data_IF_927012395856
#
_entry.id   IF_927012395856
#
_cell.length_a   1.000
_cell.length_b   1.000
_cell.length_c   1.000
_cell.angle_alpha   90.00
_cell.angle_beta   90.00
_cell.angle_gamma   90.00
#
_symmetry.space_group_name_H-M   'P 1'
#
loop_
_entity.id
_entity.type
_entity.pdbx_description
1 polymer ?
#
# COMPACT_ATOMS: atom_id res chain seq x y z
N UNK A 1 -10.67 68.57 28.62
CA UNK A 1 -10.79 66.99 28.99
C UNK A 1 -11.33 66.66 27.74
N UNK A 2 -10.49 65.61 27.14
CA UNK A 2 -10.99 64.20 27.38
C UNK A 2 -12.49 63.48 26.63
N UNK A 3 -11.83 62.80 25.14
CA UNK A 3 -11.20 62.12 24.36
C UNK A 3 -11.74 60.76 24.63
N UNK A 4 -12.55 60.38 24.02
CA UNK A 4 -12.08 58.40 23.46
C UNK A 4 -13.02 58.51 22.30
N UNK A 5 -12.13 58.29 21.35
CA UNK A 5 -12.12 57.69 19.76
C UNK A 5 -12.50 56.00 20.30
N UNK A 6 -13.51 55.56 19.73
CA UNK A 6 -14.11 54.20 19.58
C UNK A 6 -13.16 53.21 18.40
N UNK A 7 -12.06 53.06 18.13
CA UNK A 7 -11.28 52.42 16.83
C UNK A 7 -11.81 51.22 17.30
N UNK A 8 -12.94 50.23 16.42
CA UNK A 8 -13.18 49.20 16.69
C UNK A 8 -12.16 48.79 15.83
N UNK A 9 -11.29 47.81 16.71
CA UNK A 9 -10.42 46.89 16.16
C UNK A 9 -11.32 45.35 15.51
N UNK A 10 -11.02 45.47 14.34
CA UNK A 10 -11.23 43.70 14.12
C UNK A 10 -10.53 42.89 14.31
N UNK A 11 -10.53 42.07 15.49
CA UNK A 11 -9.51 41.09 15.41
C UNK A 11 -9.81 40.05 13.99
N UNK A 12 -8.98 39.87 13.49
CA UNK A 12 -8.74 39.29 12.17
C UNK A 12 -8.21 37.88 12.88
N UNK A 13 -9.84 37.05 13.01
CA UNK A 13 -9.51 35.46 13.04
C UNK A 13 -8.53 35.12 11.56
N UNK A 14 -7.26 34.53 12.10
CA UNK A 14 -6.16 33.91 11.73
C UNK A 14 -6.98 32.45 11.93
N UNK A 15 -7.58 32.41 10.65
CA UNK A 15 -8.15 30.77 10.08
C UNK A 15 -6.71 29.90 10.07
N UNK A 16 -6.19 29.42 11.69
CA UNK A 16 -5.65 28.20 11.18
C UNK A 16 -6.22 27.41 9.87
N UNK A 17 -5.80 28.07 8.78
CA UNK A 17 -5.77 27.05 6.78
C UNK A 17 -4.66 26.32 7.33
N UNK A 18 -4.82 25.08 7.99
CA UNK A 18 -3.79 23.99 7.26
C UNK A 18 -3.80 24.05 5.57
N UNK A 19 -2.21 24.13 5.41
CA UNK A 19 -2.15 24.47 3.91
C UNK A 19 -3.00 23.00 3.23
N UNK A 20 -4.10 23.13 2.33
CA UNK A 20 -4.79 21.99 1.72
C UNK A 20 -3.30 21.67 0.98
N UNK A 21 -2.27 22.18 0.67
CA UNK A 21 -1.15 21.66 -0.45
C UNK A 21 -0.66 20.46 0.59
N UNK A 22 -0.06 20.66 1.57
CA UNK A 22 0.59 19.51 2.49
C UNK A 22 -0.38 18.11 2.82
N UNK A 23 -1.53 18.30 3.01
CA UNK A 23 -2.35 17.20 3.35
C UNK A 23 -2.45 16.41 1.74
N UNK A 24 -2.50 17.22 0.48
CA UNK A 24 -2.55 16.75 -0.70
C UNK A 24 -1.33 15.92 -1.33
N UNK A 25 -0.18 16.65 -0.58
CA UNK A 25 1.46 16.16 -1.04
C UNK A 25 1.47 14.57 -0.04
N UNK A 26 0.65 14.93 1.05
CA UNK A 26 0.82 13.91 1.70
C UNK A 26 -0.14 12.50 1.10
N UNK A 27 -1.02 12.40 0.56
CA UNK A 27 -1.84 11.82 0.12
C UNK A 27 -1.30 11.57 -1.05
N UNK A 28 -0.72 12.34 -1.80
CA UNK A 28 -0.51 11.98 -2.89
C UNK A 28 1.29 10.69 -2.80
N UNK A 29 2.02 11.17 -1.85
CA UNK A 29 2.82 10.69 -1.83
C UNK A 29 2.77 9.26 -0.86
N UNK A 30 1.40 8.98 -0.20
CA UNK A 30 0.91 7.70 0.36
C UNK A 30 0.44 7.19 -0.85
N UNK A 31 0.05 7.21 -2.12
CA UNK A 31 -0.52 6.83 -2.95
C UNK A 31 0.50 6.28 -3.85
N UNK A 32 1.32 7.01 -4.03
CA UNK A 32 2.52 6.69 -4.88
C UNK A 32 3.10 5.59 -3.99
N UNK A 33 3.60 5.63 -2.81
CA UNK A 33 3.98 4.49 -1.81
C UNK A 33 3.62 3.07 -1.84
N UNK A 34 2.40 2.86 -2.34
CA UNK A 34 1.13 1.96 -2.73
C UNK A 34 1.37 1.13 -3.56
N UNK A 35 1.32 2.29 -4.80
CA UNK A 35 1.10 1.91 -6.08
C UNK A 35 2.94 1.31 -6.85
N UNK A 36 4.06 1.79 -6.07
CA UNK A 36 5.38 1.67 -6.55
C UNK A 36 5.44 -0.14 -5.13
N UNK A 37 5.11 -0.48 -4.19
CA UNK A 37 4.91 -1.57 -3.18
C UNK A 37 4.23 -2.38 -3.51
N UNK A 38 3.33 -2.55 -4.21
CA UNK A 38 1.92 -2.81 -4.82
C UNK A 38 2.52 -3.38 -6.38
N UNK A 39 3.24 -2.26 -6.82
CA UNK A 39 3.98 -2.71 -8.27
C UNK A 39 4.54 -3.46 -8.37
N UNK A 40 5.74 -3.78 -7.25
CA UNK A 40 6.59 -4.31 -7.35
C UNK A 40 6.36 -5.93 -7.00
N UNK A 41 5.35 -5.72 -5.56
CA UNK A 41 4.81 -6.92 -5.45
C UNK A 41 3.84 -7.97 -6.35
N UNK A 42 3.42 -7.35 -7.11
CA UNK A 42 2.46 -8.01 -8.06
C UNK A 42 3.58 -8.55 -9.49
N UNK A 43 4.63 -7.41 -9.64
CA UNK A 43 5.44 -7.93 -10.97
C UNK A 43 6.14 -9.45 -10.32
N UNK A 44 6.45 -9.53 -9.21
CA UNK A 44 7.00 -10.81 -8.47
C UNK A 44 5.82 -11.93 -8.61
N UNK A 45 4.65 -11.73 -8.18
CA UNK A 45 3.68 -12.16 -7.92
C UNK A 45 2.51 -13.09 -9.08
N UNK A 46 2.85 -11.90 -10.22
CA UNK A 46 1.94 -12.81 -11.12
C UNK A 46 3.02 -13.82 -11.81
N UNK A 47 4.34 -14.02 -12.11
CA UNK A 47 5.22 -14.95 -12.71
C UNK A 47 4.79 -16.24 -11.69
N UNK A 48 4.96 -15.61 -10.65
CA UNK A 48 4.98 -17.00 -9.68
C UNK A 48 3.72 -18.02 -9.56
N UNK A 49 2.69 -17.19 -9.43
CA UNK A 49 1.35 -17.78 -9.69
C UNK A 49 1.39 -18.34 -10.94
N UNK A 50 1.53 -18.02 -11.95
CA UNK A 50 1.55 -18.72 -13.44
C UNK A 50 2.44 -20.44 -13.44
N UNK A 51 3.48 -20.31 -13.07
CA UNK A 51 4.49 -20.97 -12.84
C UNK A 51 3.58 -22.34 -11.58
N UNK A 52 3.01 -21.47 -10.93
CA UNK A 52 2.95 -22.72 -9.79
C UNK A 52 0.78 -23.48 -10.40
N UNK A 53 0.54 -22.75 -11.58
CA UNK A 53 -0.47 -23.05 -12.11
C UNK A 53 -0.19 -24.13 -13.32
N UNK A 54 0.76 -24.00 -13.89
CA UNK A 54 1.46 -24.77 -14.67
C UNK A 54 1.89 -26.21 -14.27
N UNK A 55 2.81 -26.34 -12.39
CA UNK A 55 2.45 -27.29 -12.28
C UNK A 55 1.16 -28.41 -11.79
N UNK A 56 0.34 -27.79 -11.70
CA UNK A 56 -1.05 -28.14 -11.39
C UNK A 56 -1.70 -28.60 -12.69
N UNK A 57 -1.73 -27.83 -13.78
CA UNK A 57 -2.14 -28.13 -15.29
C UNK A 57 -1.01 -29.80 -15.39
N UNK A 58 -0.26 -29.69 -15.09
CA UNK A 58 0.76 -31.28 -15.25
C UNK A 58 0.21 -32.21 -14.78
N UNK A 59 -0.06 -31.87 -13.23
CA UNK A 59 -0.58 -32.88 -12.62
C UNK A 59 -2.16 -33.44 -12.80
N UNK A 60 -2.65 -32.49 -13.45
CA UNK A 60 -4.47 -32.68 -13.52
C UNK A 60 -4.05 -33.70 -14.86
N UNK A 61 -3.45 -32.68 -16.00
CA UNK A 61 -2.99 -33.81 -17.19
C UNK A 61 -2.84 -35.57 -17.19
N UNK A 62 -1.54 -35.48 -16.32
CA UNK A 62 -0.99 -36.60 -16.14
C UNK A 62 -2.55 -37.75 -15.33
N UNK A 63 -2.82 -37.17 -14.67
CA UNK A 63 -4.23 -38.00 -13.85
C UNK A 63 -5.26 -37.81 -14.59
N UNK A 64 -5.57 -37.07 -15.46
CA UNK A 64 -6.61 -37.31 -16.73
C UNK A 64 -6.52 -38.25 -17.56
N UNK A 65 -4.99 -37.96 -18.03
CA UNK A 65 -5.02 -38.79 -19.41
C UNK A 65 -4.37 -40.09 -19.04
N UNK A 66 -3.77 -40.14 -18.01
CA UNK A 66 -2.77 -41.47 -17.57
C UNK A 66 -1.13 -41.16 -18.19
N UNK A 67 -0.40 -41.83 -17.41
CA UNK A 67 1.01 -41.25 -17.69
C UNK A 67 1.49 -41.05 -19.54
N UNK A 68 1.05 -41.98 -20.17
CA UNK A 68 1.92 -41.85 -21.11
C UNK A 68 0.96 -40.72 -22.12
N UNK A 69 -0.25 -40.80 -22.13
CA UNK A 69 -0.67 -39.52 -22.92
C UNK A 69 -0.37 -38.34 -22.27
N UNK A 70 -0.24 -37.91 -20.94
CA UNK A 70 -0.43 -36.65 -20.04
C UNK A 70 0.82 -36.39 -20.37
N UNK A 71 1.93 -37.04 -20.46
CA UNK A 71 2.92 -36.50 -20.66
C UNK A 71 3.82 -36.02 -22.65
N UNK A 72 2.77 -37.32 -23.18
CA UNK A 72 2.73 -36.43 -24.65
C UNK A 72 2.16 -35.86 -25.03
N UNK A 73 1.18 -35.41 -24.37
CA UNK A 73 0.12 -33.88 -24.43
C UNK A 73 0.92 -32.47 -24.51
N UNK A 74 0.66 -31.83 -26.07
CA UNK A 74 0.68 -30.60 -25.84
C UNK A 74 1.21 -29.41 -25.50
N UNK A 75 0.31 -29.73 -23.66
CA UNK A 75 0.05 -28.79 -23.32
C UNK A 75 0.55 -28.82 -22.06
N UNK A 76 0.92 -30.55 -21.96
CA UNK A 76 2.09 -30.57 -20.56
C UNK A 76 3.53 -30.30 -20.83
N UNK A 77 4.38 -30.21 -22.77
CA UNK A 77 5.30 -29.54 -22.87
C UNK A 77 5.33 -28.63 -22.91
N UNK A 78 4.50 -27.67 -23.33
CA UNK A 78 4.28 -26.04 -22.89
C UNK A 78 4.14 -25.82 -21.52
N UNK A 79 3.51 -26.49 -20.47
CA UNK A 79 4.02 -26.44 -19.39
C UNK A 79 5.28 -26.51 -18.55
N UNK A 80 6.06 -27.21 -18.92
CA UNK A 80 7.09 -28.07 -18.86
C UNK A 80 8.31 -26.85 -19.29
N UNK A 81 7.99 -26.10 -21.16
CA UNK A 81 8.84 -25.13 -21.60
C UNK A 81 8.97 -23.72 -20.56
N UNK A 82 7.65 -23.54 -20.26
CA UNK A 82 7.42 -22.53 -19.14
C UNK A 82 8.46 -22.59 -18.12
N UNK A 83 8.18 -23.84 -17.34
CA UNK A 83 8.94 -24.59 -16.35
C UNK A 83 10.53 -23.94 -16.12
N UNK A 84 10.91 -24.71 -17.25
CA UNK A 84 12.55 -24.34 -17.21
C UNK A 84 12.77 -22.69 -17.79
N UNK A 85 11.53 -22.12 -18.78
CA UNK A 85 12.20 -21.00 -19.06
C UNK A 85 11.79 -20.02 -17.73
N UNK A 86 11.06 -20.15 -16.46
CA UNK A 86 10.90 -18.96 -15.61
C UNK A 86 11.93 -20.10 -14.57
N UNK A 87 12.40 -20.97 -14.46
CA UNK A 87 14.10 -21.47 -13.88
C UNK A 87 15.51 -20.67 -14.45
N UNK A 88 15.25 -20.13 -15.75
CA UNK A 88 16.38 -19.85 -16.00
C UNK A 88 16.49 -18.50 -16.35
N UNK A 89 15.24 -17.68 -16.02
CA UNK A 89 15.11 -16.34 -16.21
C UNK A 89 14.28 -15.48 -14.72
N UNK A 90 13.98 -16.50 -13.86
CA UNK A 90 13.70 -16.03 -12.77
C UNK A 90 14.81 -15.84 -11.82
N UNK A 91 14.52 -14.84 -10.40
CA UNK A 91 15.60 -15.64 -9.47
C UNK A 91 15.03 -16.88 -8.16
N UNK A 92 16.10 -17.38 -7.78
CA UNK A 92 15.71 -17.99 -6.62
C UNK A 92 14.21 -18.22 -6.04
N UNK A 93 13.21 -19.14 -6.33
CA UNK A 93 11.67 -19.09 -5.77
C UNK A 93 11.63 -18.58 -4.16
N UNK A 94 12.67 -18.89 -3.51
CA UNK A 94 13.00 -18.67 -1.82
C UNK A 94 13.34 -16.72 -1.71
N UNK A 95 13.79 -16.57 -2.93
CA UNK A 95 14.41 -15.29 -2.63
C UNK A 95 12.88 -14.46 -3.48
N UNK A 96 12.24 -14.84 -4.07
CA UNK A 96 10.91 -14.21 -4.65
C UNK A 96 9.77 -14.18 -3.24
N UNK A 97 9.43 -15.28 -2.73
CA UNK A 97 9.12 -15.22 -1.63
C UNK A 97 9.01 -14.31 -0.32
N UNK A 98 10.59 -14.62 -0.07
CA UNK A 98 11.04 -13.40 0.74
C UNK A 98 10.76 -12.05 0.30
N UNK A 99 11.17 -11.53 -1.07
CA UNK A 99 10.30 -10.48 -1.51
C UNK A 99 9.30 -9.71 -1.16
N UNK A 100 8.26 -10.73 -1.69
CA UNK A 100 6.81 -10.64 -1.83
C UNK A 100 6.33 -10.08 0.11
N UNK A 101 7.04 -11.21 0.75
CA UNK A 101 6.39 -11.26 2.45
C UNK A 101 7.28 -9.99 2.72
N UNK A 102 8.61 -9.64 2.56
CA UNK A 102 8.87 -7.88 2.69
C UNK A 102 7.80 -6.96 2.28
N UNK A 103 7.60 -7.01 1.28
CA UNK A 103 6.54 -5.61 0.34
C UNK A 103 5.35 -6.29 1.16
N UNK A 104 4.66 -7.77 1.59
CA UNK A 104 3.38 -7.51 2.29
C UNK A 104 3.46 -6.87 3.61
N UNK A 105 4.34 -6.98 4.14
CA UNK A 105 4.41 -6.48 5.26
C UNK A 105 4.88 -5.27 5.79
N UNK A 106 5.86 -4.52 4.46
CA UNK A 106 5.71 -2.73 4.12
C UNK A 106 4.35 -2.58 4.21
N UNK A 107 3.39 -3.37 3.39
CA UNK A 107 2.25 -2.81 2.36
C UNK A 107 1.34 -2.39 4.13
N UNK A 108 1.38 -3.86 5.16
CA UNK A 108 0.57 -3.47 6.15
C UNK A 108 0.96 -2.39 7.66
N UNK A 109 2.62 -2.63 7.29
CA UNK A 109 2.31 -1.48 8.76
C UNK A 109 2.38 -0.13 8.04
N UNK A 110 2.64 0.54 6.77
CA UNK A 110 2.07 1.66 5.81
C UNK A 110 0.66 1.68 6.22
N UNK A 111 -0.34 0.58 6.53
CA UNK A 111 -1.69 0.78 6.42
C UNK A 111 -1.66 0.84 8.37
N UNK A 112 -1.28 0.50 8.95
CA UNK A 112 -1.04 0.36 10.35
C UNK A 112 -0.34 1.98 10.69
N UNK A 113 0.78 2.48 10.64
CA UNK A 113 1.23 3.37 9.91
C UNK A 113 0.05 5.20 9.95
N UNK A 114 -0.89 4.74 8.95
CA UNK A 114 -1.64 5.50 8.00
C UNK A 114 -2.88 5.50 9.11
N UNK A 115 -3.40 4.42 9.66
CA UNK A 115 -4.67 4.77 10.69
C UNK A 115 -3.86 5.14 12.24
N UNK A 116 -3.09 4.84 12.59
CA UNK A 116 -2.82 5.72 13.91
C UNK A 116 -2.59 6.83 13.70
N UNK A 117 -1.72 7.50 12.47
CA UNK A 117 -1.35 8.73 11.95
C UNK A 117 -2.65 9.71 11.73
N UNK A 118 -3.57 9.15 11.03
CA UNK A 118 -4.74 9.52 10.86
C UNK A 118 -5.78 9.81 12.26
N UNK A 119 -5.91 8.80 12.80
CA UNK A 119 -6.47 8.61 14.07
C UNK A 119 -5.98 9.44 15.45
N UNK A 120 -4.12 9.95 15.00
CA UNK A 120 -3.74 10.77 16.28
C UNK A 120 -4.48 12.28 16.01
N UNK A 121 -3.95 12.71 14.12
CA UNK A 121 -4.71 13.76 13.84
C UNK A 121 -5.88 14.35 13.79
N UNK A 122 -7.07 12.94 13.90
CA UNK A 122 -8.58 13.25 13.75
C UNK A 122 -8.92 13.69 15.59
N UNK A 123 -7.83 13.16 16.07
CA UNK A 123 -8.15 12.94 17.95
C UNK A 123 -8.18 14.66 18.43
N UNK A 124 -6.06 15.14 17.56
CA UNK A 124 -6.28 16.75 18.05
C UNK A 124 -6.70 17.58 17.11
N UNK A 125 -7.30 17.49 16.30
CA UNK A 125 -8.51 18.54 15.24
C UNK A 125 -9.55 18.26 16.31
N UNK A 126 -10.20 17.47 17.07
CA UNK A 126 -11.68 17.23 18.35
C UNK A 126 -11.09 18.36 19.81
N UNK A 127 -9.68 18.68 19.78
CA UNK A 127 -9.43 19.19 20.84
C UNK A 127 -9.52 21.01 20.10
N UNK A 128 -11.12 21.67 20.35
CA UNK A 128 -10.75 22.84 20.49
C UNK A 128 -10.09 23.89 21.84
N UNK A 129 -9.29 24.55 21.46
CA UNK A 129 -8.34 25.67 22.87
C UNK A 129 -9.42 26.34 23.70
N UNK A 130 -9.64 25.38 24.98
CA UNK A 130 -10.26 26.19 25.60
C UNK A 130 -9.33 27.01 26.00
N UNK A 131 -9.79 28.51 25.99
CA UNK A 131 -9.62 30.02 26.59
C UNK A 131 -9.56 29.68 28.09
N UNK A 132 -7.93 29.68 28.43
CA UNK A 132 -7.40 29.83 29.95
C UNK A 132 -8.52 31.14 29.99
N UNK A 133 -9.62 30.31 31.23
CA UNK A 133 -10.46 31.07 32.64
C UNK A 133 -9.29 32.03 32.97
N UNK A 134 -8.85 33.20 32.61
CA UNK A 134 -8.31 33.53 33.98
C UNK A 134 -9.35 34.78 34.51
N UNK A 135 -9.37 33.86 35.86
CA UNK A 135 -9.73 34.05 37.15
C UNK A 135 -9.49 35.78 37.25
N UNK A 136 -10.85 36.67 37.46
CA UNK A 136 -10.47 37.90 37.88
C UNK A 136 -11.25 38.09 39.55
N UNK A 137 -10.19 38.29 40.34
CA UNK A 137 -10.11 38.92 41.57
C UNK A 137 -11.28 39.86 41.67
#
# INVERSE_FOLDING_TARGET
MMCKSWRISHKTNENYQMNKNVVRIGLAAIAAFYVVVGGLWASHYLPLKKFESQIELQRELVSKLGFDAGYASKEYKEAEEYKMHYALTSPDLHVTYRRMALYQSLLLWGTVALAVGGGVLFLTRGRRPKPAQTGVQ
#
